data_IF_752579246618
#
_entry.id   IF_752579246618
#
_cell.length_a   1.000
_cell.length_b   1.000
_cell.length_c   1.000
_cell.angle_alpha   90.00
_cell.angle_beta   90.00
_cell.angle_gamma   90.00
#
_symmetry.space_group_name_H-M   'P 1'
#
loop_
_entity.id
_entity.type
_entity.pdbx_description
1 polymer ?
#
# COMPACT_ATOMS: atom_id res chain seq x y z
N UNK A 1 -10.37 -37.74 2.18
CA UNK A 1 -9.17 -36.83 2.46
C UNK A 1 -10.01 -35.69 1.99
N UNK A 2 -9.80 -34.22 2.88
CA UNK A 2 -9.73 -32.88 2.47
C UNK A 2 -9.16 -32.36 1.87
N UNK A 3 -9.03 -31.71 0.63
CA UNK A 3 -10.56 -31.03 -0.64
C UNK A 3 -10.05 -30.67 -1.57
N UNK A 4 -10.44 -31.74 -2.88
CA UNK A 4 -10.45 -31.37 -4.32
C UNK A 4 -10.90 -30.28 -4.52
N UNK A 5 -10.67 -29.57 -5.90
CA UNK A 5 -10.86 -28.62 -6.45
C UNK A 5 -10.84 -26.41 -5.81
N UNK A 6 -9.91 -26.25 -4.68
CA UNK A 6 -9.32 -25.24 -4.46
C UNK A 6 -9.42 -24.29 -5.63
N UNK A 7 -10.07 -23.69 -6.67
CA UNK A 7 -10.25 -22.60 -7.17
C UNK A 7 -9.83 -21.20 -6.56
N UNK A 8 -8.64 -20.71 -6.74
CA UNK A 8 -8.56 -19.43 -6.51
C UNK A 8 -8.98 -18.05 -7.14
N UNK A 9 -8.68 -17.22 -6.70
CA UNK A 9 -9.48 -15.53 -6.97
C UNK A 9 -8.80 -15.19 -5.54
N UNK A 10 -8.14 -14.15 -6.42
CA UNK A 10 -7.77 -12.96 -5.59
C UNK A 10 -7.27 -11.63 -6.03
N UNK A 11 -7.51 -10.75 -5.62
CA UNK A 11 -7.45 -9.85 -5.88
C UNK A 11 -6.07 -8.17 -5.52
N UNK A 12 -5.31 -7.80 -7.11
CA UNK A 12 -4.01 -6.72 -6.21
C UNK A 12 -4.08 -5.84 -5.46
N UNK A 13 -3.42 -5.63 -4.94
CA UNK A 13 -3.85 -4.72 -3.67
C UNK A 13 -4.23 -3.30 -4.04
N UNK A 14 -3.91 -2.83 -5.17
CA UNK A 14 -4.56 -1.75 -5.69
C UNK A 14 -5.99 -1.88 -6.35
N UNK A 15 -6.60 -2.76 -6.17
CA UNK A 15 -7.35 -3.46 -6.74
C UNK A 15 -7.96 -3.71 -8.55
N UNK A 16 -6.52 -3.06 -8.65
CA UNK A 16 -6.60 -2.79 -10.62
C UNK A 16 -6.57 -4.39 -11.06
N UNK A 17 -6.34 -5.19 -10.33
CA UNK A 17 -6.53 -6.78 -11.03
C UNK A 17 -6.72 -7.53 -10.47
N UNK A 18 -8.00 -8.59 -10.94
CA UNK A 18 -8.00 -9.83 -10.86
C UNK A 18 -7.34 -11.19 -11.51
N UNK A 19 -6.71 -12.07 -10.09
CA UNK A 19 -6.09 -13.14 -10.88
C UNK A 19 -6.92 -14.16 -10.24
N UNK A 20 -7.22 -15.18 -11.08
CA UNK A 20 -7.77 -16.32 -11.41
C UNK A 20 -7.04 -17.60 -11.86
N UNK A 21 -7.01 -18.88 -10.30
CA UNK A 21 -6.07 -19.64 -10.49
C UNK A 21 -7.15 -20.77 -11.08
N UNK A 22 -6.18 -21.56 -12.34
CA UNK A 22 -7.55 -22.71 -13.43
C UNK A 22 -6.58 -23.81 -13.09
N UNK A 23 -7.11 -24.83 -12.39
CA UNK A 23 -6.38 -25.55 -12.26
C UNK A 23 -6.96 -27.04 -13.36
N UNK A 24 -7.79 -26.60 -14.24
CA UNK A 24 -8.11 -27.76 -15.10
C UNK A 24 -7.54 -26.95 -16.22
N UNK A 25 -6.72 -26.12 -16.63
CA UNK A 25 -6.04 -25.55 -17.62
C UNK A 25 -4.69 -25.06 -17.33
N UNK A 26 -4.26 -25.11 -16.11
CA UNK A 26 -3.02 -24.99 -15.63
C UNK A 26 -2.64 -23.73 -16.00
N UNK A 27 -3.33 -22.64 -16.19
CA UNK A 27 -3.20 -21.47 -16.04
C UNK A 27 -3.44 -20.58 -15.09
N UNK A 28 -3.08 -19.15 -15.08
CA UNK A 28 -3.15 -17.59 -14.12
C UNK A 28 -3.38 -17.04 -15.12
N UNK A 29 -4.77 -16.41 -14.97
CA UNK A 29 -5.42 -15.09 -15.28
C UNK A 29 -4.74 -14.26 -14.63
N UNK A 30 -4.52 -13.02 -15.51
CA UNK A 30 -4.72 -11.85 -14.66
C UNK A 30 -6.17 -10.70 -15.59
N UNK A 31 -6.51 -10.20 -15.01
CA UNK A 31 -7.99 -9.68 -15.41
C UNK A 31 -8.04 -8.06 -14.96
N UNK A 32 -8.21 -7.27 -15.73
CA UNK A 32 -8.36 -5.87 -15.31
C UNK A 32 -9.37 -5.53 -14.93
N UNK A 33 -9.52 -5.56 -13.68
CA UNK A 33 -10.65 -4.95 -12.68
C UNK A 33 -12.00 -4.17 -13.44
N UNK A 34 -11.66 -3.26 -13.82
CA UNK A 34 -12.22 -2.10 -14.31
C UNK A 34 -13.38 -2.64 -15.72
N UNK A 35 -12.60 -3.44 -16.40
CA UNK A 35 -13.29 -3.90 -17.53
C UNK A 35 -13.51 -4.97 -17.69
N UNK A 36 -12.79 -5.99 -16.79
CA UNK A 36 -13.04 -7.58 -17.27
C UNK A 36 -12.47 -8.21 -17.87
N UNK A 37 -11.57 -7.65 -18.47
CA UNK A 37 -10.58 -7.85 -19.97
C UNK A 37 -9.51 -8.89 -19.58
N UNK A 38 -9.46 -10.10 -19.85
CA UNK A 38 -7.86 -10.52 -19.54
C UNK A 38 -6.83 -10.08 -20.09
N UNK A 39 -6.08 -9.12 -19.56
CA UNK A 39 -4.89 -9.37 -20.02
C UNK A 39 -3.33 -9.61 -19.98
N UNK A 40 -3.57 -10.85 -19.34
CA UNK A 40 -2.60 -11.75 -19.42
C UNK A 40 -2.92 -13.15 -19.00
N UNK A 41 -2.35 -13.85 -19.82
CA UNK A 41 -2.26 -15.21 -19.26
C UNK A 41 -1.15 -15.92 -19.18
N UNK A 42 -0.84 -16.56 -18.24
CA UNK A 42 0.52 -17.54 -17.43
C UNK A 42 0.23 -18.74 -17.13
N UNK A 43 0.75 -19.64 -18.43
CA UNK A 43 0.73 -21.09 -18.55
C UNK A 43 1.63 -21.94 -17.20
N UNK A 44 0.90 -22.73 -16.53
CA UNK A 44 1.56 -23.13 -15.80
C UNK A 44 2.23 -24.50 -15.86
N UNK A 45 3.14 -25.25 -15.65
CA UNK A 45 3.72 -26.40 -15.91
C UNK A 45 2.95 -27.74 -14.64
N UNK A 46 2.25 -27.61 -14.27
CA UNK A 46 1.08 -27.99 -13.25
C UNK A 46 0.03 -27.58 -12.34
N UNK A 47 -1.20 -27.77 -12.45
CA UNK A 47 -2.08 -27.05 -12.06
C UNK A 47 -2.35 -26.17 -10.73
N UNK A 48 -2.36 -25.30 -10.91
CA UNK A 48 -2.07 -24.66 -9.67
C UNK A 48 -3.21 -24.80 -8.74
N UNK A 49 -2.45 -25.46 -7.09
CA UNK A 49 -3.79 -25.96 -6.07
C UNK A 49 -3.99 -25.01 -5.34
N UNK A 50 -2.88 -23.84 -5.13
CA UNK A 50 -3.44 -22.69 -4.51
C UNK A 50 -2.99 -21.74 -5.16
N UNK A 51 -3.65 -20.34 -4.97
CA UNK A 51 -3.08 -19.06 -5.33
C UNK A 51 -2.83 -18.26 -3.76
N UNK A 52 -1.93 -18.30 -2.97
CA UNK A 52 -1.71 -17.14 -1.83
C UNK A 52 -1.19 -16.35 -2.67
N UNK A 53 -1.82 -15.31 -2.97
CA UNK A 53 -0.94 -13.80 -3.06
C UNK A 53 -0.11 -13.47 -1.43
N UNK A 54 0.94 -13.66 -1.55
CA UNK A 54 1.70 -12.42 -0.66
C UNK A 54 1.29 -11.12 -1.03
N UNK A 55 0.06 -11.05 -0.43
CA UNK A 55 -0.30 -9.61 0.20
C UNK A 55 0.90 -9.51 1.05
N UNK A 56 2.14 -8.70 -0.11
CA UNK A 56 2.63 -7.93 0.69
C UNK A 56 1.74 -6.79 0.59
N UNK A 57 1.46 -6.13 1.51
CA UNK A 57 0.35 -4.50 2.09
C UNK A 57 1.71 -3.36 1.42
N UNK A 58 1.23 -3.11 0.03
CA UNK A 58 2.37 -1.54 -0.30
C UNK A 58 2.90 -1.11 0.79
N UNK A 59 2.53 -1.41 2.35
CA UNK A 59 3.77 -1.19 3.17
C UNK A 59 4.65 -2.04 2.42
N UNK A 60 5.53 -2.34 2.12
CA UNK A 60 7.13 -2.23 2.31
C UNK A 60 7.34 -2.14 4.13
N UNK A 61 8.13 -2.89 4.39
CA UNK A 61 8.39 -3.16 6.16
C UNK A 61 9.39 -1.73 5.80
N UNK A 62 9.45 -1.01 6.91
CA UNK A 62 9.30 0.72 7.00
C UNK A 62 10.52 1.15 6.05
N UNK A 63 10.34 1.54 4.93
CA UNK A 63 11.31 1.93 3.86
C UNK A 63 11.78 2.85 4.83
N UNK A 64 13.33 2.82 4.99
CA UNK A 64 14.37 3.82 5.73
C UNK A 64 14.17 5.37 5.27
N UNK A 65 13.51 5.72 4.01
CA UNK A 65 12.76 7.01 3.70
C UNK A 65 11.40 7.72 4.50
N UNK A 66 10.89 6.07 4.93
CA UNK A 66 9.40 6.31 5.62
C UNK A 66 9.40 7.09 6.84
N UNK A 67 10.31 6.56 7.75
CA UNK A 67 10.82 6.85 9.00
C UNK A 67 11.04 8.32 8.98
N UNK A 68 12.38 8.55 7.92
CA UNK A 68 12.27 9.72 7.78
C UNK A 68 11.98 11.34 7.05
N UNK A 69 10.49 10.77 5.95
CA UNK A 69 9.75 11.27 5.86
C UNK A 69 8.57 11.60 7.04
N UNK A 70 8.70 11.56 8.28
CA UNK A 70 7.38 11.22 9.18
C UNK A 70 8.35 11.94 10.29
N UNK A 71 9.56 12.27 10.82
CA UNK A 71 10.50 12.66 11.57
C UNK A 71 10.77 13.87 10.93
N UNK A 72 10.03 14.85 11.10
CA UNK A 72 9.81 16.35 10.76
C UNK A 72 10.97 17.63 11.72
N UNK A 73 11.58 16.80 13.11
CA UNK A 73 12.65 18.05 13.67
C UNK A 73 14.03 17.09 13.20
N UNK A 74 13.97 15.92 12.68
CA UNK A 74 14.85 15.42 12.36
C UNK A 74 16.02 14.47 13.49
N UNK A 75 15.18 14.14 14.24
CA UNK A 75 15.80 13.66 15.74
C UNK A 75 15.77 12.28 15.97
N UNK A 76 15.64 11.52 14.48
CA UNK A 76 15.73 10.25 14.42
C UNK A 76 14.82 9.02 14.77
N UNK A 77 13.62 10.10 15.56
CA UNK A 77 12.35 9.10 16.13
C UNK A 77 10.81 9.63 16.05
N UNK A 78 10.33 9.31 15.01
CA UNK A 78 9.14 9.54 15.42
C UNK A 78 7.93 9.64 15.82
N UNK A 79 7.91 11.23 16.92
CA UNK A 79 7.10 10.72 18.44
C UNK A 79 6.24 12.06 18.39
N UNK A 80 5.82 12.79 19.48
CA UNK A 80 4.93 13.30 20.01
C UNK A 80 5.34 14.85 19.03
N UNK A 81 6.42 15.04 19.25
CA UNK A 81 7.40 16.46 18.90
C UNK A 81 7.06 16.66 17.20
N UNK A 82 6.96 15.65 16.33
CA UNK A 82 6.37 15.32 14.94
C UNK A 82 5.03 15.66 15.11
N UNK A 83 4.14 14.78 15.71
CA UNK A 83 2.78 15.06 15.48
C UNK A 83 2.55 16.85 16.20
N UNK A 84 3.05 17.34 16.97
CA UNK A 84 2.76 18.79 17.28
C UNK A 84 3.31 19.00 16.07
N UNK A 85 4.01 19.39 15.37
CA UNK A 85 4.38 20.15 13.89
C UNK A 85 3.53 19.54 12.74
N UNK A 86 3.49 18.44 12.79
CA UNK A 86 2.08 17.86 11.35
C UNK A 86 1.14 18.53 11.89
N UNK A 87 0.16 18.31 13.29
CA UNK A 87 -0.88 18.85 13.45
C UNK A 87 -1.44 20.29 13.34
N UNK A 88 -0.17 21.47 13.42
CA UNK A 88 -0.03 22.87 13.50
C UNK A 88 -0.07 22.92 11.94
N UNK A 89 -0.20 22.49 11.12
CA UNK A 89 -0.76 22.20 9.77
C UNK A 89 -1.64 21.48 8.99
N UNK A 90 -1.96 21.08 9.53
CA UNK A 90 -3.40 19.79 9.32
C UNK A 90 -4.68 20.41 9.29
N UNK A 91 -5.05 19.95 8.09
CA UNK A 91 -5.96 20.97 7.24
C UNK A 91 -5.97 21.59 6.16
N UNK A 92 -4.76 21.76 5.94
CA UNK A 92 -4.40 23.41 5.02
C UNK A 92 -3.54 22.78 3.91
N UNK A 93 -4.25 23.10 3.00
CA UNK A 93 -3.99 22.79 1.48
C UNK A 93 -3.24 23.85 0.59
N UNK A 94 -2.15 22.98 -0.53
CA UNK A 94 -1.00 24.43 -0.84
C UNK A 94 -1.42 25.61 -1.68
N UNK A 95 -2.61 25.95 -1.19
CA UNK A 95 -2.86 27.67 -1.60
C UNK A 95 -3.01 28.28 -0.76
N UNK A 96 -2.92 27.90 0.73
CA UNK A 96 -3.18 27.83 2.42
C UNK A 96 -1.64 28.52 2.57
N UNK A 97 -1.37 29.82 3.44
CA UNK A 97 0.05 30.74 4.18
C UNK A 97 0.39 29.37 5.12
N UNK A 98 -0.64 28.56 5.83
CA UNK A 98 0.12 27.47 6.61
C UNK A 98 -0.13 26.13 6.19
N UNK A 99 0.39 25.91 4.66
CA UNK A 99 0.83 24.81 4.15
C UNK A 99 2.12 24.85 3.72
N UNK A 100 2.25 23.58 4.48
CA UNK A 100 4.04 23.02 4.39
C UNK A 100 3.69 21.56 3.71
N UNK A 101 4.63 21.63 2.65
CA UNK A 101 4.83 20.28 1.80
C UNK A 101 5.27 19.27 2.21
N UNK A 102 6.22 19.61 4.10
CA UNK A 102 6.83 18.61 4.20
C UNK A 102 5.84 18.13 5.09
N UNK A 103 4.66 18.11 5.29
CA UNK A 103 3.56 16.80 5.76
C UNK A 103 2.32 16.76 4.74
N UNK A 104 2.64 16.82 3.71
CA UNK A 104 1.56 16.21 2.37
C UNK A 104 3.12 15.09 2.05
N UNK A 105 2.21 13.90 2.59
CA UNK A 105 2.76 12.67 2.41
C UNK A 105 2.43 12.22 1.37
N UNK A 106 1.50 11.99 0.79
CA UNK A 106 1.24 11.59 0.07
C UNK A 106 1.00 12.44 -1.25
N UNK A 107 1.45 13.62 -1.21
CA UNK A 107 1.71 14.70 -2.39
C UNK A 107 0.31 14.72 -3.25
N UNK A 108 -0.61 14.99 -2.46
CA UNK A 108 -2.08 14.89 -2.90
C UNK A 108 -2.25 16.95 -2.73
N UNK A 109 -1.49 18.02 -2.17
CA UNK A 109 -1.57 19.23 -1.96
C UNK A 109 -2.51 19.39 -1.10
N UNK A 110 -2.75 18.78 0.02
CA UNK A 110 -3.61 18.70 1.34
C UNK A 110 -3.12 18.01 2.48
N UNK A 111 -3.16 18.69 3.40
CA UNK A 111 -2.34 17.74 4.63
C UNK A 111 -3.50 17.20 5.42
N UNK A 112 -3.86 15.85 4.78
CA UNK A 112 -5.22 15.77 5.51
C UNK A 112 -5.24 14.11 6.10
N UNK A 113 -6.12 13.76 6.47
CA UNK A 113 -6.34 12.18 7.15
C UNK A 113 -5.57 11.05 6.06
N UNK A 114 -5.26 11.38 4.88
CA UNK A 114 -4.69 10.39 4.21
C UNK A 114 -2.99 10.32 4.83
N UNK A 115 -2.40 11.62 4.78
CA UNK A 115 -1.12 12.16 5.82
C UNK A 115 -1.24 11.55 6.92
N UNK A 116 -2.24 11.91 7.75
CA UNK A 116 -1.95 11.05 9.19
C UNK A 116 -2.20 9.76 9.16
N UNK A 117 -2.10 9.13 8.36
CA UNK A 117 -2.43 7.47 8.70
C UNK A 117 -0.85 7.20 7.81
N UNK A 118 0.04 8.04 6.88
CA UNK A 118 1.38 7.77 6.47
C UNK A 118 2.20 7.88 7.54
N UNK A 119 1.81 9.19 8.40
CA UNK A 119 2.17 9.37 9.57
C UNK A 119 2.36 8.40 11.26
N UNK A 120 0.91 8.05 10.96
CA UNK A 120 0.64 7.38 12.08
C UNK A 120 1.36 5.69 11.75
N UNK A 121 1.62 5.15 10.64
CA UNK A 121 2.61 3.99 10.56
C UNK A 121 3.68 4.07 10.98
N UNK A 122 4.32 5.55 10.80
CA UNK A 122 5.52 5.45 11.34
C UNK A 122 6.16 5.98 12.83
N UNK A 123 4.79 6.35 13.61
CA UNK A 123 4.92 7.07 15.20
C UNK A 123 5.32 5.61 15.91
N UNK A 124 6.37 6.04 17.08
CA UNK A 124 6.86 5.04 17.83
C UNK A 124 8.46 4.46 17.24
N UNK A 125 8.65 4.54 15.99
CA UNK A 125 9.85 3.91 15.47
C UNK A 125 11.06 5.23 14.98
N UNK A 126 12.10 4.31 15.07
CA UNK A 126 13.43 4.81 14.95
C UNK A 126 13.89 4.70 13.32
N UNK A 127 14.62 5.42 12.71
CA UNK A 127 15.45 5.78 11.63
C UNK A 127 16.69 4.70 12.31
N UNK A 128 17.06 3.75 11.45
CA UNK A 128 18.14 2.79 11.57
C UNK A 128 19.73 3.21 11.01
#
# INVERSE_FOLDING_TARGET
MPGQNTRGIAVGADGAWVYVANQDSDDLLAIDAATGRIIRTVRLSQGPRDIAFRNRPIYAGPDPGAVAAADFDGDGFVGLPDFFQFAAAFGASADQPGYDSRFDLNRDNQIGFPDFFLFAEQFGKRSR
#
